data_IF_114655037890
#
_entry.id   IF_114655037890
#
_cell.length_a   1.000
_cell.length_b   1.000
_cell.length_c   1.000
_cell.angle_alpha   90.00
_cell.angle_beta   90.00
_cell.angle_gamma   90.00
#
_symmetry.space_group_name_H-M   'P 1'
#
loop_
_entity.id
_entity.type
_entity.pdbx_description
1 polymer ?
#
# COMPACT_ATOMS: atom_id res chain seq x y z
N UNK A 1 -1.93 -3.42 0.71
CA UNK A 1 -2.30 -2.04 1.79
C UNK A 1 -3.73 -1.59 1.69
N UNK A 2 -4.45 -1.54 2.48
CA UNK A 2 -5.96 -1.59 2.18
C UNK A 2 -6.51 -0.49 1.72
N UNK A 3 -7.81 -0.19 1.56
CA UNK A 3 -8.48 1.47 1.52
C UNK A 3 -9.10 1.75 2.68
N UNK A 4 -8.65 2.78 3.28
CA UNK A 4 -9.17 3.76 4.34
C UNK A 4 -10.74 4.25 4.71
N UNK A 5 -11.11 3.90 5.66
CA UNK A 5 -12.17 5.05 5.81
C UNK A 5 -11.35 6.03 6.83
N UNK A 6 -11.45 7.61 6.21
CA UNK A 6 -10.96 8.55 7.30
C UNK A 6 -11.76 8.43 8.88
N UNK A 7 -11.01 8.38 9.75
CA UNK A 7 -11.65 8.63 11.64
C UNK A 7 -11.91 10.09 11.40
N UNK A 8 -11.25 11.22 10.75
CA UNK A 8 -11.56 12.54 10.89
C UNK A 8 -12.44 13.25 10.31
N UNK A 9 -13.18 14.32 11.26
CA UNK A 9 -14.06 15.40 11.01
C UNK A 9 -13.59 16.21 10.30
N UNK A 10 -12.55 15.88 9.74
CA UNK A 10 -11.94 16.88 8.64
C UNK A 10 -12.06 17.12 6.91
N UNK A 11 -12.84 18.04 6.43
CA UNK A 11 -12.96 18.01 4.96
C UNK A 11 -12.59 17.08 4.21
N UNK A 12 -12.51 16.27 3.22
CA UNK A 12 -11.87 15.42 2.13
C UNK A 12 -11.54 16.55 1.27
N UNK A 13 -9.94 16.56 1.25
CA UNK A 13 -9.60 17.67 -0.14
C UNK A 13 -10.38 16.89 -1.54
N UNK A 14 -10.88 18.28 -1.54
CA UNK A 14 -11.72 18.01 -3.34
C UNK A 14 -11.32 17.35 -4.11
N UNK A 15 -10.46 16.94 -4.66
CA UNK A 15 -9.24 16.63 -5.57
C UNK A 15 -9.28 15.09 -5.42
N UNK A 16 -9.29 14.73 -4.57
CA UNK A 16 -9.54 12.99 -3.90
C UNK A 16 -10.65 12.67 -4.26
N UNK A 17 -10.04 11.42 -5.07
CA UNK A 17 -11.00 9.79 -5.09
C UNK A 17 -11.69 9.82 -3.99
N UNK A 18 -13.29 10.03 -3.51
CA UNK A 18 -13.68 9.16 -2.62
C UNK A 18 -13.79 7.53 -2.51
N UNK A 19 -13.52 7.09 -4.16
CA UNK A 19 -13.52 5.37 -4.36
C UNK A 19 -11.96 5.09 -4.26
N UNK A 20 -10.62 5.56 -3.62
CA UNK A 20 -9.91 5.91 -3.05
C UNK A 20 -9.84 4.80 -2.05
N UNK A 21 -10.95 5.71 -1.12
CA UNK A 21 -11.02 5.27 0.10
C UNK A 21 -11.68 3.98 0.72
N UNK A 22 -12.32 2.95 -0.29
CA UNK A 22 -13.06 1.96 -0.27
C UNK A 22 -14.64 1.92 -0.54
N UNK A 23 -14.99 1.28 -1.50
CA UNK A 23 -16.18 1.27 -1.87
C UNK A 23 -16.12 0.04 -1.79
N UNK A 24 -17.47 -0.85 -1.29
CA UNK A 24 -17.70 -1.77 -1.09
C UNK A 24 -17.80 -3.12 -2.17
N UNK A 25 -18.51 -1.98 -3.27
CA UNK A 25 -18.50 -2.77 -5.31
C UNK A 25 -16.79 -3.34 -5.47
N UNK A 26 -15.66 -2.90 -5.00
CA UNK A 26 -14.70 -3.37 -5.70
C UNK A 26 -14.19 -4.93 -4.42
N UNK A 27 -14.74 -5.09 -3.30
CA UNK A 27 -14.74 -6.71 -2.41
C UNK A 27 -15.90 -7.23 -2.73
N UNK A 28 -16.67 -7.08 -3.33
CA UNK A 28 -18.13 -7.83 -3.72
C UNK A 28 -17.56 -9.01 -5.00
N UNK A 29 -16.86 -8.05 -5.71
CA UNK A 29 -16.36 -9.21 -6.89
C UNK A 29 -15.05 -10.17 -6.95
N UNK A 30 -14.13 -10.23 -5.63
CA UNK A 30 -13.16 -11.02 -5.67
C UNK A 30 -13.64 -11.75 -5.11
N UNK A 31 -14.38 -11.51 -4.10
CA UNK A 31 -15.34 -12.13 -3.25
C UNK A 31 -16.06 -13.46 -3.44
N UNK A 32 -17.22 -13.14 -4.59
CA UNK A 32 -17.85 -13.70 -5.56
C UNK A 32 -16.87 -14.69 -6.20
N UNK A 33 -15.53 -14.18 -7.20
CA UNK A 33 -14.88 -15.48 -7.47
C UNK A 33 -14.66 -16.37 -6.83
N UNK A 34 -14.36 -15.76 -5.57
CA UNK A 34 -13.38 -17.17 -4.83
C UNK A 34 -14.48 -17.71 -4.16
N UNK A 35 -15.76 -17.21 -3.79
CA UNK A 35 -17.17 -18.28 -3.46
C UNK A 35 -17.20 -19.14 -4.49
N UNK A 36 -16.89 -18.84 -5.95
CA UNK A 36 -17.28 -19.86 -6.85
C UNK A 36 -15.50 -20.85 -6.98
N UNK A 37 -14.69 -20.19 -6.89
CA UNK A 37 -13.44 -21.37 -7.22
C UNK A 37 -13.73 -21.98 -5.95
N UNK A 38 -13.60 -21.48 -4.78
CA UNK A 38 -13.09 -22.57 -4.13
C UNK A 38 -14.15 -23.70 -3.93
N UNK A 39 -15.62 -24.10 -3.58
CA UNK A 39 -16.14 -25.21 -3.78
C UNK A 39 -15.35 -25.83 -4.75
N UNK A 40 -15.25 -25.78 -6.00
CA UNK A 40 -14.43 -25.95 -6.96
C UNK A 40 -13.06 -26.64 -6.83
N UNK A 41 -11.81 -26.19 -5.76
CA UNK A 41 -10.68 -25.99 -5.17
C UNK A 41 -11.26 -27.79 -4.31
N UNK A 42 -12.42 -27.31 -3.28
CA UNK A 42 -12.52 -28.26 -2.61
C UNK A 42 -13.67 -29.80 -3.15
N UNK A 43 -13.72 -29.46 -3.86
CA UNK A 43 -14.23 -30.84 -5.12
C UNK A 43 -13.25 -31.37 -5.76
N UNK A 44 -12.29 -30.66 -5.97
CA UNK A 44 -10.74 -31.48 -6.33
C UNK A 44 -9.97 -31.78 -5.65
N UNK A 45 -9.92 -31.25 -4.46
CA UNK A 45 -9.15 -32.29 -3.24
C UNK A 45 -9.91 -33.41 -2.90
N UNK A 46 -11.32 -33.32 -2.94
CA UNK A 46 -12.16 -34.41 -2.59
C UNK A 46 -11.76 -35.78 -3.40
N UNK A 47 -12.11 -35.21 -4.73
CA UNK A 47 -11.82 -36.13 -5.73
C UNK A 47 -10.48 -36.81 -5.57
N UNK A 48 -9.24 -35.96 -5.28
CA UNK A 48 -8.31 -36.57 -5.20
C UNK A 48 -7.59 -37.71 -3.86
N UNK A 49 -8.88 -37.17 -2.74
CA UNK A 49 -8.40 -38.04 -1.85
C UNK A 49 -9.01 -39.49 -1.85
N UNK A 50 -10.65 -39.36 -2.21
CA UNK A 50 -11.28 -40.12 -3.08
C UNK A 50 -11.10 -41.36 -3.98
N UNK A 51 -10.55 -40.63 -4.93
CA UNK A 51 -10.14 -41.33 -6.27
C UNK A 51 -9.43 -42.33 -6.17
N UNK A 52 -9.43 -43.06 -7.42
CA UNK A 52 -8.22 -44.24 -7.57
C UNK A 52 -7.65 -43.62 -8.92
N UNK A 53 -6.43 -44.43 -8.96
CA UNK A 53 -5.25 -43.92 -10.20
C UNK A 53 -5.12 -42.85 -10.61
N UNK A 54 -6.38 -42.52 -12.17
CA UNK A 54 -6.09 -41.39 -12.89
C UNK A 54 -7.09 -40.72 -12.29
N UNK A 55 -8.11 -40.17 -11.70
CA UNK A 55 -8.78 -39.68 -11.08
C UNK A 55 -8.24 -38.74 -9.55
N UNK A 56 -6.95 -39.12 -9.35
CA UNK A 56 -6.23 -38.64 -8.24
C UNK A 56 -5.35 -37.27 -9.26
N UNK A 57 -5.07 -38.09 -10.04
CA UNK A 57 -3.69 -36.90 -10.95
C UNK A 57 -4.75 -35.87 -11.56
N UNK A 58 -5.82 -36.44 -12.10
CA UNK A 58 -6.82 -34.91 -12.54
C UNK A 58 -7.43 -34.23 -11.70
N UNK A 59 -7.18 -34.61 -10.20
CA UNK A 59 -7.57 -33.33 -9.25
C UNK A 59 -6.53 -33.16 -8.84
N UNK A 60 -5.22 -33.45 -8.78
CA UNK A 60 -3.84 -32.56 -8.31
C UNK A 60 -3.63 -31.52 -9.51
N UNK A 61 -3.92 -31.88 -10.11
CA UNK A 61 -3.57 -30.63 -11.89
C UNK A 61 -4.88 -29.57 -11.62
N UNK A 62 -6.23 -30.15 -11.12
CA UNK A 62 -7.52 -28.96 -11.10
C UNK A 62 -7.09 -28.15 -9.64
N UNK A 63 -6.44 -28.67 -9.09
CA UNK A 63 -5.60 -28.20 -7.14
C UNK A 63 -4.78 -27.24 -7.60
N UNK A 64 -3.29 -27.38 -8.56
CA UNK A 64 -2.37 -26.48 -8.76
C UNK A 64 -3.18 -25.23 -9.54
N UNK A 65 -4.06 -25.45 -10.74
CA UNK A 65 -4.74 -24.28 -11.40
C UNK A 65 -5.48 -23.50 -10.90
N UNK A 66 -6.49 -24.15 -10.01
CA UNK A 66 -7.55 -23.49 -9.69
C UNK A 66 -7.40 -22.84 -7.66
N UNK A 67 -6.81 -23.50 -6.94
CA UNK A 67 -6.14 -22.72 -6.01
C UNK A 67 -5.10 -21.60 -5.72
N UNK A 68 -4.41 -21.33 -6.50
CA UNK A 68 -3.48 -19.94 -7.06
C UNK A 68 -4.32 -19.22 -7.49
N UNK A 69 -5.51 -19.41 -8.04
CA UNK A 69 -6.39 -18.55 -8.48
C UNK A 69 -7.62 -17.89 -7.77
N UNK A 70 -7.91 -18.82 -7.04
CA UNK A 70 -9.25 -18.62 -5.68
C UNK A 70 -8.53 -18.02 -4.20
N UNK A 71 -6.93 -18.15 -4.37
CA UNK A 71 -6.46 -17.53 -3.26
C UNK A 71 -5.53 -16.01 -3.51
N UNK A 72 -5.37 -15.47 -4.46
CA UNK A 72 -5.47 -14.85 -5.39
C UNK A 72 -6.57 -13.83 -5.68
N UNK A 73 -7.92 -14.15 -5.90
CA UNK A 73 -9.01 -13.47 -5.56
C UNK A 73 -9.18 -13.37 -4.12
N UNK A 74 -9.76 -14.32 -3.26
CA UNK A 74 -9.20 -14.29 -1.89
C UNK A 74 -8.36 -12.82 -1.36
N UNK A 75 -7.40 -12.93 -1.45
CA UNK A 75 -6.08 -12.11 -1.25
C UNK A 75 -6.80 -10.70 -1.63
N UNK A 76 -6.95 -10.70 -2.71
CA UNK A 76 -7.05 -9.18 -3.37
C UNK A 76 -8.69 -9.03 -2.97
N UNK A 77 -9.60 -9.66 -2.32
CA UNK A 77 -10.87 -9.01 -1.66
C UNK A 77 -10.54 -8.84 -0.32
N UNK A 78 -9.61 -9.39 0.43
CA UNK A 78 -9.21 -8.70 1.75
C UNK A 78 -8.74 -7.33 1.88
N UNK A 79 -7.60 -7.60 0.51
CA UNK A 79 -6.92 -6.02 0.25
C UNK A 79 -7.94 -4.90 -0.03
N UNK A 80 -8.90 -4.76 -0.19
CA UNK A 80 -9.73 -4.23 -0.67
C UNK A 80 -10.90 -3.83 0.27
N UNK A 81 -10.87 -4.81 1.57
CA UNK A 81 -11.83 -4.25 2.11
C UNK A 81 -11.71 -2.90 3.15
N UNK A 82 -12.28 -2.37 3.52
CA UNK A 82 -12.02 -1.06 3.84
C UNK A 82 -11.83 -1.05 5.71
N UNK A 83 -10.78 -0.90 5.84
CA UNK A 83 -9.87 -0.50 7.39
C UNK A 83 -10.23 0.99 7.99
N UNK A 84 -10.70 0.83 9.30
CA UNK A 84 -10.63 2.21 10.06
C UNK A 84 -9.48 2.56 9.94
N UNK A 85 -9.32 4.01 9.33
CA UNK A 85 -7.38 4.49 9.39
C UNK A 85 -7.11 4.95 11.33
N UNK A 86 -6.52 4.32 11.24
CA UNK A 86 -5.11 4.54 12.07
C UNK A 86 -4.71 6.11 12.59
N UNK A 87 -4.80 6.62 13.87
CA UNK A 87 -4.44 8.12 14.25
C UNK A 87 -3.50 7.50 15.11
N UNK A 88 -2.20 7.01 14.16
CA UNK A 88 -0.74 7.28 14.26
C UNK A 88 0.14 8.26 14.13
N UNK A 89 0.69 8.40 15.32
CA UNK A 89 2.02 9.34 15.54
C UNK A 89 2.59 9.40 16.54
N UNK A 90 4.01 9.65 16.96
CA UNK A 90 4.78 9.70 17.82
C UNK A 90 5.56 10.82 18.04
N UNK A 91 6.66 11.13 19.32
CA UNK A 91 7.52 12.19 19.04
C UNK A 91 8.99 11.37 18.82
N UNK A 92 9.94 11.81 18.16
CA UNK A 92 11.34 11.15 18.26
C UNK A 92 12.25 12.48 18.13
N UNK A 93 13.34 12.41 19.42
CA UNK A 93 14.37 12.96 19.53
C UNK A 93 15.23 12.35 17.73
N UNK A 94 15.56 13.83 17.44
CA UNK A 94 16.60 13.30 16.03
C UNK A 94 17.69 14.26 15.98
N UNK A 95 18.45 14.10 15.17
CA UNK A 95 19.97 15.44 15.08
C UNK A 95 19.13 16.21 14.47
N UNK A 96 18.32 16.57 14.19
CA UNK A 96 17.52 17.30 13.91
C UNK A 96 16.93 18.85 14.47
N UNK A 97 16.62 18.04 16.15
CA UNK A 97 15.54 18.09 17.11
C UNK A 97 14.56 17.23 17.38
N UNK A 98 13.38 17.76 18.15
CA UNK A 98 12.00 16.76 18.20
C UNK A 98 11.21 16.70 16.87
N UNK A 99 10.86 15.88 16.58
CA UNK A 99 10.24 15.87 15.47
C UNK A 99 8.89 14.71 15.39
N UNK A 100 7.92 15.37 15.49
CA UNK A 100 6.56 14.42 15.26
C UNK A 100 6.79 13.46 13.61
N UNK A 101 6.80 12.52 14.08
CA UNK A 101 6.95 11.08 13.48
C UNK A 101 5.61 10.45 13.01
N UNK A 102 5.24 10.61 11.21
CA UNK A 102 4.25 10.05 11.17
C UNK A 102 4.65 8.40 10.66
N UNK A 103 4.39 7.41 10.73
CA UNK A 103 4.43 6.26 10.07
C UNK A 103 4.01 5.94 8.93
N UNK A 104 4.93 5.53 7.90
CA UNK A 104 4.65 5.29 6.56
C UNK A 104 4.46 3.11 6.69
N UNK A 105 4.02 3.28 5.35
CA UNK A 105 3.42 1.46 5.04
C UNK A 105 5.19 1.07 4.58
N UNK A 106 5.80 0.17 5.89
CA UNK A 106 6.97 -0.55 5.19
C UNK A 106 7.09 -1.31 3.72
N UNK A 107 7.79 -1.57 3.07
CA UNK A 107 7.53 -2.07 1.63
C UNK A 107 8.08 -3.78 2.60
N UNK A 108 6.55 -4.47 2.26
CA UNK A 108 6.97 -5.85 3.40
C UNK A 108 7.59 -6.66 2.20
N UNK A 109 8.55 -7.33 2.60
CA UNK A 109 9.58 -8.42 1.88
C UNK A 109 8.37 -9.73 2.12
N UNK A 110 7.29 -10.17 2.94
CA UNK A 110 6.75 -11.13 3.17
C UNK A 110 6.18 -11.88 1.91
N UNK A 111 5.62 -10.66 1.28
CA UNK A 111 4.77 -11.31 -0.09
C UNK A 111 5.86 -11.98 -1.01
N UNK A 112 7.30 -11.23 -1.34
CA UNK A 112 8.53 -11.69 -1.59
C UNK A 112 9.00 -13.25 -1.45
N UNK A 113 9.23 -13.09 -0.30
CA UNK A 113 10.09 -14.65 0.57
C UNK A 113 8.79 -15.42 0.58
N UNK A 114 7.35 -15.71 0.80
CA UNK A 114 6.16 -16.18 0.28
C UNK A 114 6.53 -16.24 -0.72
N UNK A 115 6.57 -16.02 -2.39
CA UNK A 115 6.60 -16.13 -3.30
C UNK A 115 7.64 -16.89 -4.14
N UNK A 116 9.16 -16.49 -3.72
CA UNK A 116 9.92 -17.27 -3.44
C UNK A 116 9.90 -18.52 -2.57
N UNK A 117 9.30 -19.17 -1.66
CA UNK A 117 9.51 -20.35 -0.54
C UNK A 117 8.39 -21.10 -1.51
N UNK A 118 7.38 -20.35 -2.32
CA UNK A 118 6.02 -21.40 -2.84
C UNK A 118 6.85 -22.01 -3.82
N UNK A 119 7.78 -20.76 -4.89
CA UNK A 119 7.97 -21.15 -6.01
C UNK A 119 9.18 -22.33 -6.27
N UNK A 120 9.95 -21.97 -4.55
CA UNK A 120 11.14 -23.22 -4.16
C UNK A 120 10.29 -24.72 -4.18
N UNK A 121 9.21 -24.85 -3.88
CA UNK A 121 8.67 -25.63 -3.16
C UNK A 121 8.14 -26.45 -4.36
N UNK A 122 7.73 -25.20 -5.43
CA UNK A 122 6.80 -26.18 -7.07
C UNK A 122 8.31 -26.52 -7.53
N UNK A 123 9.22 -25.80 -7.56
CA UNK A 123 10.65 -26.59 -8.01
C UNK A 123 10.94 -28.02 -8.02
N UNK A 124 10.77 -28.13 -6.52
CA UNK A 124 11.28 -29.53 -5.94
C UNK A 124 9.91 -30.48 -5.89
N UNK A 125 8.88 -30.24 -6.33
CA UNK A 125 7.77 -30.57 -6.15
C UNK A 125 7.68 -31.75 -7.52
N UNK A 126 8.48 -30.32 -8.95
CA UNK A 126 8.48 -30.79 -10.22
C UNK A 126 9.46 -31.78 -10.54
N UNK A 127 10.74 -31.24 -10.02
CA UNK A 127 12.05 -32.16 -9.82
C UNK A 127 11.55 -33.77 -9.06
N UNK A 128 11.25 -33.72 -8.26
CA UNK A 128 10.36 -35.04 -7.49
C UNK A 128 9.79 -35.74 -8.21
N UNK A 129 8.65 -35.12 -9.35
CA UNK A 129 7.86 -35.76 -9.82
C UNK A 129 8.71 -36.52 -11.31
N UNK A 130 9.36 -35.81 -11.73
CA UNK A 130 10.37 -35.76 -12.95
C UNK A 130 11.28 -37.54 -12.59
N UNK A 131 11.72 -37.19 -10.89
CA UNK A 131 12.76 -38.16 -10.93
C UNK A 131 12.48 -39.59 -10.51
N UNK A 132 10.86 -39.57 -10.50
CA UNK A 132 9.74 -40.83 -9.92
C UNK A 132 9.25 -41.53 -11.23
N UNK A 133 9.13 -40.45 -12.58
CA UNK A 133 8.58 -41.17 -13.82
C UNK A 133 9.67 -41.06 -14.66
N UNK A 134 11.19 -41.85 -14.34
CA UNK A 134 12.20 -41.85 -14.96
C UNK A 134 12.07 -43.29 -15.18
N UNK A 135 11.72 -44.19 -14.30
CA UNK A 135 11.34 -45.73 -14.31
C UNK A 135 10.36 -46.36 -15.19
N UNK A 136 9.31 -45.09 -15.40
CA UNK A 136 8.03 -45.56 -15.94
C UNK A 136 7.32 -44.73 -17.33
N UNK A 137 7.36 -43.72 -17.53
CA UNK A 137 7.07 -42.43 -18.90
C UNK A 137 7.95 -41.15 -18.90
N UNK A 138 9.04 -41.39 -18.63
CA UNK A 138 9.46 -39.72 -18.90
C UNK A 138 8.84 -39.08 -19.50
N UNK A 139 8.07 -38.75 -20.91
CA UNK A 139 7.75 -38.04 -21.53
C UNK A 139 6.72 -37.65 -20.74
N UNK A 140 5.76 -38.00 -19.67
CA UNK A 140 4.57 -37.70 -19.22
C UNK A 140 5.42 -36.72 -17.71
N UNK A 141 6.52 -37.59 -17.52
CA UNK A 141 7.31 -36.96 -16.15
C UNK A 141 7.97 -35.37 -16.92
N UNK A 142 7.99 -35.46 -17.98
CA UNK A 142 8.99 -34.11 -18.62
C UNK A 142 7.78 -33.29 -18.41
N UNK A 143 6.52 -33.31 -19.14
CA UNK A 143 5.58 -32.17 -19.14
C UNK A 143 4.97 -31.93 -17.96
N UNK A 144 4.88 -32.75 -16.50
CA UNK A 144 4.28 -32.50 -15.37
C UNK A 144 5.70 -31.96 -15.14
N UNK A 145 6.59 -31.60 -14.71
CA UNK A 145 8.12 -30.94 -14.59
C UNK A 145 7.82 -29.61 -15.15
N UNK A 146 7.53 -29.54 -16.50
CA UNK A 146 7.48 -28.13 -16.77
C UNK A 146 6.17 -27.03 -16.19
N UNK A 147 5.28 -27.86 -16.77
CA UNK A 147 3.51 -27.66 -15.89
C UNK A 147 3.71 -26.83 -14.48
N UNK A 148 4.38 -27.48 -13.27
CA UNK A 148 4.61 -27.43 -12.01
C UNK A 148 5.78 -26.68 -12.04
N UNK A 149 7.16 -26.46 -12.75
CA UNK A 149 8.27 -26.09 -12.96
C UNK A 149 8.52 -23.85 -13.41
N UNK A 150 7.29 -24.25 -13.83
CA UNK A 150 7.08 -22.55 -14.62
C UNK A 150 6.33 -21.90 -14.24
N UNK A 151 5.39 -22.07 -13.64
CA UNK A 151 5.20 -21.42 -12.60
C UNK A 151 5.54 -21.16 -11.15
N UNK A 152 6.37 -22.28 -10.69
CA UNK A 152 7.69 -22.22 -9.39
C UNK A 152 8.39 -20.94 -10.08
N UNK A 153 9.08 -20.99 -11.08
CA UNK A 153 10.30 -20.23 -11.28
C UNK A 153 9.65 -18.48 -11.61
N UNK A 154 8.56 -18.99 -11.99
CA UNK A 154 8.11 -17.27 -11.98
C UNK A 154 8.19 -16.65 -11.11
N UNK A 155 7.35 -17.41 -10.12
CA UNK A 155 6.91 -17.28 -8.92
C UNK A 155 8.49 -16.88 -8.02
N UNK A 156 9.92 -17.31 -8.06
CA UNK A 156 10.81 -17.22 -7.87
C UNK A 156 11.66 -16.03 -8.16
N UNK A 157 11.21 -15.54 -9.81
CA UNK A 157 11.74 -14.29 -10.39
C UNK A 157 10.94 -13.22 -9.60
N UNK A 158 9.53 -13.03 -9.38
CA UNK A 158 8.47 -12.07 -9.28
C UNK A 158 9.31 -12.10 -7.95
N UNK A 159 9.54 -13.13 -6.87
CA UNK A 159 9.89 -12.76 -5.42
C UNK A 159 11.62 -11.74 -5.61
N UNK A 160 12.34 -12.06 -6.03
CA UNK A 160 13.95 -11.97 -5.95
C UNK A 160 13.56 -10.14 -6.69
N UNK A 161 12.75 -9.78 -7.93
CA UNK A 161 12.73 -8.97 -8.09
C UNK A 161 11.77 -7.44 -7.32
N UNK A 162 10.84 -8.19 -6.82
CA UNK A 162 10.40 -7.53 -5.88
C UNK A 162 10.89 -7.39 -4.26
N UNK A 163 11.78 -8.33 -4.20
CA UNK A 163 12.51 -8.49 -2.92
C UNK A 163 13.39 -6.95 -2.42
N UNK A 164 12.89 -6.30 -1.16
CA UNK A 164 13.70 -5.23 -0.86
C UNK A 164 13.86 -5.65 0.74
N UNK A 165 14.94 -5.73 1.16
CA UNK A 165 15.67 -5.54 2.44
C UNK A 165 14.98 -5.28 3.15
N UNK A 166 14.66 -5.28 4.87
CA UNK A 166 14.34 -4.95 5.68
C UNK A 166 15.80 -3.25 5.94
N UNK A 167 15.83 -2.61 5.61
CA UNK A 167 16.29 -1.06 6.65
C UNK A 167 15.96 -1.08 8.22
N UNK A 168 16.61 -0.70 8.97
CA UNK A 168 16.60 -0.73 10.21
C UNK A 168 15.43 0.33 10.62
N UNK A 169 14.62 -0.26 11.70
CA UNK A 169 13.51 0.45 12.13
C UNK A 169 13.32 2.36 12.17
N UNK A 170 14.83 2.69 12.46
CA UNK A 170 14.45 4.03 13.33
C UNK A 170 14.51 4.95 11.82
N UNK A 171 14.95 4.89 10.88
CA UNK A 171 14.92 6.17 9.65
C UNK A 171 13.62 5.96 8.78
N UNK A 172 13.25 5.22 8.79
CA UNK A 172 11.11 5.09 8.08
C UNK A 172 10.73 5.93 8.60
N UNK A 173 9.94 6.35 7.84
CA UNK A 173 8.80 7.73 8.10
C UNK A 173 8.32 8.81 7.41
N UNK A 174 7.87 9.61 7.60
CA UNK A 174 7.70 11.20 7.54
C UNK A 174 7.82 11.75 8.99
N UNK A 175 9.05 12.36 9.40
CA UNK A 175 9.40 13.06 10.60
C UNK A 175 9.20 14.64 9.37
N UNK A 176 8.39 15.69 11.10
CA UNK A 176 8.22 16.83 10.53
C UNK A 176 8.91 17.40 12.16
N UNK A 177 10.02 17.96 11.38
CA UNK A 177 10.48 19.14 12.70
C UNK A 177 10.21 20.12 12.30
N UNK A 178 10.67 21.48 13.54
CA UNK A 178 10.57 22.67 13.04
C UNK A 178 11.10 23.83 11.67
N UNK A 179 11.92 23.16 11.03
CA UNK A 179 12.76 23.46 10.47
C UNK A 179 12.35 22.92 8.98
N UNK A 180 11.95 21.67 8.40
CA UNK A 180 12.38 20.34 7.46
C UNK A 180 11.08 19.30 7.75
N UNK A 181 11.01 18.98 7.01
CA UNK A 181 10.23 17.62 6.36
C UNK A 181 11.35 16.45 5.88
N UNK A 182 10.81 15.43 6.40
CA UNK A 182 12.35 13.98 5.96
C UNK A 182 11.27 13.19 5.61
N UNK A 183 11.24 12.68 4.32
CA UNK A 183 10.56 11.69 3.89
C UNK A 183 11.39 10.38 3.63
N UNK A 184 11.11 9.07 3.93
CA UNK A 184 11.52 7.92 3.69
C UNK A 184 10.99 6.56 3.96
N UNK A 185 11.23 6.25 3.01
CA UNK A 185 10.40 4.73 2.27
C UNK A 185 11.26 3.52 2.06
N UNK A 186 12.17 3.87 3.11
CA UNK A 186 13.46 3.12 3.14
C UNK A 186 14.39 3.12 2.01
N UNK A 187 14.27 4.13 0.78
CA UNK A 187 15.48 3.82 -0.04
C UNK A 187 16.43 5.45 0.06
N UNK A 188 16.23 6.01 1.48
CA UNK A 188 16.66 7.26 1.98
C UNK A 188 16.14 8.38 1.87
N UNK A 189 16.36 9.44 3.08
CA UNK A 189 15.52 10.49 3.65
C UNK A 189 15.47 11.38 2.13
N UNK A 190 14.56 12.10 1.52
CA UNK A 190 14.16 12.96 1.18
C UNK A 190 13.90 14.22 1.81
N UNK A 191 14.82 15.24 2.14
CA UNK A 191 14.59 16.50 2.98
C UNK A 191 14.17 17.36 2.49
N UNK A 192 13.56 18.03 2.40
CA UNK A 192 12.88 19.55 2.04
C UNK A 192 12.72 20.46 3.06
N UNK A 193 12.75 21.78 3.31
CA UNK A 193 12.67 22.99 3.91
C UNK A 193 10.95 23.10 4.14
N UNK A 194 10.43 23.45 5.18
CA UNK A 194 9.14 24.23 5.34
C UNK A 194 9.31 25.00 4.28
N UNK A 195 10.48 26.08 4.11
CA UNK A 195 9.87 27.20 3.05
C UNK A 195 10.08 27.08 1.93
N UNK A 196 11.03 26.22 1.70
CA UNK A 196 10.68 25.71 0.39
C UNK A 196 9.29 25.09 0.00
N UNK A 197 8.48 24.79 0.37
CA UNK A 197 7.29 24.37 -0.01
C UNK A 197 6.30 25.22 0.12
N UNK A 198 5.88 25.70 -1.60
CA UNK A 198 5.12 26.73 -1.86
C UNK A 198 3.76 26.54 -1.56
N UNK A 199 3.25 25.24 -1.72
CA UNK A 199 2.07 24.82 -1.96
C UNK A 199 2.00 23.55 -1.57
N UNK A 200 0.67 22.67 -0.99
CA UNK A 200 0.75 21.47 -0.50
C UNK A 200 -1.06 21.04 -1.51
N UNK A 201 -0.94 20.53 -2.20
CA UNK A 201 -1.60 19.70 -3.43
C UNK A 201 -2.46 18.83 -2.84
N UNK A 202 -3.54 18.55 -3.48
CA UNK A 202 -4.47 16.65 -3.49
C UNK A 202 -4.58 16.59 -4.80
N UNK A 203 -4.20 15.41 -5.33
CA UNK A 203 -5.07 14.85 -6.43
C UNK A 203 -4.85 13.37 -6.15
N UNK A 204 -5.57 12.76 -7.64
CA UNK A 204 -5.85 11.18 -7.17
C UNK A 204 -4.88 10.81 -8.77
N UNK A 205 -3.70 9.96 -8.50
CA UNK A 205 -3.66 8.75 -9.70
C UNK A 205 -3.74 7.49 -9.68
N UNK A 206 -4.23 7.65 -11.44
CA UNK A 206 -5.09 6.03 -11.83
C UNK A 206 -3.26 5.08 -11.93
N UNK A 207 -3.24 4.19 -11.13
CA UNK A 207 -2.26 3.71 -11.86
C UNK A 207 -2.72 2.23 -12.89
N UNK A 208 -1.87 2.46 -13.81
CA UNK A 208 -2.38 1.55 -14.70
C UNK A 208 -2.28 0.25 -14.92
N UNK A 209 -3.19 -0.27 -15.17
CA UNK A 209 -4.07 -1.81 -15.92
C UNK A 209 -4.82 -2.82 -14.53
N UNK A 210 -5.03 -1.69 -13.73
CA UNK A 210 -5.79 -2.21 -12.44
C UNK A 210 -6.97 -1.93 -12.30
N UNK A 211 -8.31 -3.14 -12.45
CA UNK A 211 -9.36 -3.08 -12.11
C UNK A 211 -9.78 -2.38 -10.94
N UNK A 212 -8.66 -1.19 -10.24
CA UNK A 212 -8.86 -0.90 -8.93
C UNK A 212 -9.17 1.08 -9.20
N UNK A 213 -9.55 1.31 -7.78
CA UNK A 213 -9.67 2.69 -7.59
C UNK A 213 -8.35 3.46 -7.63
N UNK A 214 -8.14 4.98 -7.92
CA UNK A 214 -7.01 5.55 -8.16
C UNK A 214 -6.33 5.66 -6.76
N UNK A 215 -5.26 5.61 -6.71
CA UNK A 215 -4.59 6.46 -5.58
C UNK A 215 -4.40 7.79 -5.15
N UNK A 216 -5.03 8.05 -4.17
CA UNK A 216 -4.77 9.70 -3.85
C UNK A 216 -3.65 9.93 -3.17
N UNK A 217 -2.94 11.18 -3.76
CA UNK A 217 -1.89 12.03 -3.19
C UNK A 217 -1.96 13.08 -2.73
N UNK A 218 -0.92 13.00 -1.76
CA UNK A 218 -0.77 14.47 -1.41
C UNK A 218 0.82 15.38 -2.06
N UNK A 219 0.68 15.66 -2.76
CA UNK A 219 1.59 16.78 -3.43
C UNK A 219 2.26 17.70 -2.55
N UNK A 220 3.39 17.84 -2.11
CA UNK A 220 4.01 19.01 -1.66
C UNK A 220 4.89 19.74 -2.98
N UNK A 221 4.59 20.94 -3.17
CA UNK A 221 4.88 21.81 -4.25
C UNK A 221 6.39 22.77 -3.64
N UNK A 222 7.77 22.00 -4.39
CA UNK A 222 8.90 22.86 -3.77
C UNK A 222 9.17 23.84 -4.85
N UNK A 223 10.11 24.82 -4.59
CA UNK A 223 10.73 25.38 -5.41
C UNK A 223 10.02 26.78 -5.65
N UNK A 224 10.45 27.69 -6.56
CA UNK A 224 9.92 29.21 -6.60
C UNK A 224 10.08 29.02 -8.64
N UNK A 225 9.62 30.49 -9.28
CA UNK A 225 9.01 30.35 -10.20
C UNK A 225 10.86 31.09 -11.53
N UNK A 226 11.83 30.69 -10.15
CA UNK A 226 13.39 31.35 -10.73
C UNK A 226 13.89 29.93 -11.05
N UNK A 227 13.49 29.13 -9.60
CA UNK A 227 14.44 27.59 -9.87
C UNK A 227 14.02 26.38 -10.27
N UNK A 228 12.44 26.71 -10.74
CA UNK A 228 11.83 25.73 -11.11
C UNK A 228 10.73 24.82 -10.46
N UNK A 229 9.81 24.27 -10.39
CA UNK A 229 9.00 24.24 -9.66
C UNK A 229 9.05 22.03 -9.48
N UNK A 230 9.43 21.59 -8.30
CA UNK A 230 9.14 20.46 -8.09
C UNK A 230 8.10 19.74 -7.29
N UNK A 231 7.14 18.46 -7.48
CA UNK A 231 7.02 17.88 -6.55
C UNK A 231 7.30 16.23 -5.57
N UNK A 232 7.05 16.70 -4.17
CA UNK A 232 7.25 15.63 -3.75
C UNK A 232 5.85 14.67 -3.33
N UNK A 233 5.25 13.72 -3.88
CA UNK A 233 4.38 12.68 -3.67
C UNK A 233 4.34 11.89 -2.59
N UNK A 234 3.45 11.94 -1.98
CA UNK A 234 3.02 10.87 -0.65
C UNK A 234 1.48 10.20 -1.30
N UNK A 235 1.81 8.93 -1.44
CA UNK A 235 0.32 8.22 -1.48
C UNK A 235 -0.10 7.46 -0.38
N UNK A 236 -1.29 7.76 -0.11
CA UNK A 236 -2.49 7.37 0.90
C UNK A 236 -2.04 6.12 1.20
N UNK A 237 -1.72 4.96 0.34
CA UNK A 237 -1.27 3.83 0.43
C UNK A 237 0.36 3.55 1.15
N UNK A 238 0.78 4.98 1.59
CA UNK A 238 1.98 4.38 2.11
C UNK A 238 2.08 5.28 3.36
N UNK A 239 0.78 5.00 3.91
CA UNK A 239 0.92 5.90 5.21
C UNK A 239 -0.01 5.11 6.04
N UNK A 240 1.04 4.81 7.14
CA UNK A 240 0.27 3.60 8.35
C UNK A 240 -1.02 4.51 9.23
N UNK A 241 -1.03 5.70 8.83
CA UNK A 241 -1.95 7.08 9.88
C UNK A 241 -3.01 8.00 8.80
N UNK A 242 -4.20 8.24 9.74
CA UNK A 242 -5.09 8.94 8.46
C UNK A 242 -4.46 9.74 8.03
N UNK A 243 -4.88 9.70 6.09
CA UNK A 243 -4.25 10.50 4.97
C UNK A 243 -4.65 11.55 5.15
N UNK A 244 -6.37 11.96 5.59
CA UNK A 244 -6.73 13.06 5.52
C UNK A 244 -6.16 13.85 6.69
N UNK A 245 -5.63 13.36 7.72
CA UNK A 245 -4.77 14.49 9.07
C UNK A 245 -3.95 14.83 8.30
N UNK A 246 -2.48 14.34 7.49
CA UNK A 246 -1.77 13.84 7.38
C UNK A 246 -1.77 15.44 6.19
N UNK A 247 -2.87 15.30 5.07
CA UNK A 247 -2.92 16.68 4.54
C UNK A 247 -2.87 17.81 4.81
N UNK A 248 -4.14 17.69 6.08
CA UNK A 248 -3.83 18.99 6.76
C UNK A 248 -3.49 19.10 8.05
N UNK A 249 -2.12 18.54 7.90
CA UNK A 249 -1.41 18.87 8.78
C UNK A 249 -0.29 19.73 8.09
N UNK A 250 0.05 18.95 6.58
CA UNK A 250 0.66 20.08 6.02
C UNK A 250 0.39 21.06 5.81
N UNK A 251 -1.41 21.07 5.02
CA UNK A 251 -1.80 22.65 4.63
C UNK A 251 -1.45 23.41 6.07
N UNK A 252 -1.72 23.06 7.10
CA UNK A 252 -1.83 24.12 8.28
C UNK A 252 -0.23 24.52 8.25
N UNK A 253 0.46 23.95 8.70
CA UNK A 253 2.07 24.33 8.75
C UNK A 253 2.57 24.60 8.02
N UNK A 254 2.23 24.98 6.70
CA UNK A 254 2.78 25.32 5.52
C UNK A 254 2.06 27.03 5.42
N UNK A 255 0.90 27.05 6.08
CA UNK A 255 0.00 28.70 5.95
C UNK A 255 0.53 29.51 7.52
N UNK A 256 1.15 28.22 8.70
CA UNK A 256 0.93 28.55 10.45
C UNK A 256 3.03 28.23 10.23
N UNK A 257 3.88 29.57 9.67
CA UNK A 257 5.22 29.00 10.23
C UNK A 257 5.52 29.24 11.60
N UNK A 258 5.02 30.14 12.23
CA UNK A 258 4.91 30.65 13.69
C UNK A 258 4.75 29.19 14.41
N UNK A 259 3.42 28.75 14.23
CA UNK A 259 3.51 27.44 14.60
C UNK A 259 4.16 25.76 15.06
N UNK A 260 5.26 25.83 13.67
CA UNK A 260 5.83 24.72 13.54
C UNK A 260 6.48 24.48 14.46
N UNK A 261 7.28 25.29 15.40
CA UNK A 261 8.02 25.22 16.89
C UNK A 261 7.04 23.99 17.55
N UNK A 262 5.93 23.59 17.43
CA UNK A 262 4.98 22.74 18.40
C UNK A 262 5.28 21.35 17.74
N UNK A 263 5.67 21.33 16.75
CA UNK A 263 6.55 19.88 15.48
C UNK A 263 7.53 19.51 16.95
N UNK A 264 7.20 18.13 17.37
CA UNK A 264 7.98 17.25 18.39
C UNK A 264 7.60 17.33 19.39
N UNK A 265 6.30 18.61 19.51
CA UNK A 265 5.98 18.04 21.37
C UNK A 265 4.58 17.91 21.31
N UNK A 266 4.14 17.65 22.51
CA UNK A 266 3.27 16.77 23.03
C UNK A 266 2.23 17.81 22.61
N UNK A 267 2.26 19.18 22.40
CA UNK A 267 1.32 19.62 21.36
C UNK A 267 0.88 19.30 20.74
N UNK A 268 1.98 18.94 19.63
CA UNK A 268 1.77 19.05 18.37
C UNK A 268 0.90 17.09 18.12
N UNK A 269 1.63 17.20 18.66
CA UNK A 269 1.09 15.13 19.30
C UNK A 269 -0.53 15.61 19.24
N UNK A 270 -0.72 16.25 20.04
CA UNK A 270 -2.16 16.11 20.91
C UNK A 270 -3.12 17.11 19.71
N UNK A 271 -2.30 18.05 18.86
CA UNK A 271 -3.22 18.56 17.29
C UNK A 271 -3.43 17.26 16.75
N UNK A 272 -2.31 16.76 16.61
CA UNK A 272 -2.96 15.82 14.92
C UNK A 272 -3.25 14.60 15.38
N UNK A 273 -3.84 14.22 16.98
CA UNK A 273 -4.75 13.40 17.45
C UNK A 273 -5.82 13.66 17.97
N UNK A 274 -6.44 15.30 17.89
CA UNK A 274 -7.34 15.77 17.74
C UNK A 274 -7.89 15.68 16.29
N UNK A 275 -6.98 16.26 14.82
CA UNK A 275 -7.27 16.57 14.29
C UNK A 275 -7.42 18.15 14.21
N UNK A 276 -7.17 18.73 14.87
CA UNK A 276 -6.88 20.68 15.57
C UNK A 276 -6.48 21.40 14.12
N UNK A 277 -6.55 20.98 12.51
CA UNK A 277 -6.18 21.82 11.89
C UNK A 277 -7.28 22.63 10.89
N UNK A 278 -8.30 22.57 11.67
CA UNK A 278 -9.87 23.54 11.26
C UNK A 278 -9.08 24.17 10.15
N UNK A 279 -10.07 24.48 8.42
CA UNK A 279 -9.61 25.68 8.11
C UNK A 279 -9.80 27.01 8.52
N UNK A 280 -9.30 28.04 9.12
CA UNK A 280 -9.56 29.54 9.57
C UNK A 280 -10.49 29.39 8.20
N UNK A 281 -11.14 30.08 8.11
CA UNK A 281 -12.20 31.02 7.28
C UNK A 281 -11.44 31.38 6.28
N UNK A 282 -11.97 30.92 5.23
CA UNK A 282 -11.61 32.12 3.58
C UNK A 282 -11.77 33.64 4.28
N UNK A 283 -10.91 34.46 3.75
CA UNK A 283 -10.89 35.49 4.30
C UNK A 283 -12.04 36.01 3.90
N UNK A 284 -13.30 37.01 4.76
CA UNK A 284 -13.96 37.41 4.75
C UNK A 284 -13.96 38.53 3.28
N UNK A 285 -14.44 38.01 2.75
CA UNK A 285 -14.33 39.68 1.29
C UNK A 285 -15.14 40.77 2.04
N UNK A 286 -13.94 41.41 2.35
CA UNK A 286 -14.51 43.22 2.61
C UNK A 286 -15.66 43.31 1.65
N UNK A 287 -17.08 43.39 1.69
CA UNK A 287 -17.97 44.10 0.88
C UNK A 287 -17.70 45.77 1.46
N UNK A 288 -16.26 45.97 1.03
CA UNK A 288 -16.11 47.42 1.52
C UNK A 288 -16.01 47.78 0.01
N UNK A 289 -17.54 48.24 -0.03
CA UNK A 289 -18.23 49.40 -1.20
C UNK A 289 -19.67 50.09 -0.52
N UNK A 290 -18.64 51.67 -0.01
CA UNK A 290 -19.96 52.55 -0.40
C UNK A 290 -21.02 53.01 -1.61
N UNK A 291 -22.29 52.17 -1.38
CA UNK A 291 -22.68 52.80 -2.95
C UNK A 291 -22.79 54.61 -2.61
N UNK A 292 -22.51 54.89 -3.83
CA UNK A 292 -23.00 56.42 -3.89
C UNK A 292 -24.83 56.21 -4.13
#
# INVERSE_FOLDING_TARGET
>A
MGRYRSTSSLPLPADWERKAFGAYRYTVLPFACALVLWPLVAGVIWGGVTGQGEDRWAALLGFVLLGPLAASFTGWGWSELPRTAPVAADIRATDAGSALVLPVSRPSSIGSVVCTAVGVGLLVAGLWRFIASLDDDWSMGAAFFFLISLPGLVAILIGLGTYRPRRVLDDVGILLTAHHVSIDYGKGPEKVAWQDISAVGARSRREGFKAGSGTNVITLVTGDADTGYGTIDIGHKDLETDPTRVYHLFVFYVRNPGLRSELGTEQGLDRFRRGGYAPEQPPAFLDGSPRP
#
